data_IF_665919380148
#
_entry.id   IF_665919380148
#
_cell.length_a   1.000
_cell.length_b   1.000
_cell.length_c   1.000
_cell.angle_alpha   90.00
_cell.angle_beta   90.00
_cell.angle_gamma   90.00
#
_symmetry.space_group_name_H-M   'P 1'
#
loop_
_entity.id
_entity.type
_entity.pdbx_description
1 polymer ?
#
# COMPACT_ATOMS: atom_id res chain seq x y z
N UNK A 1 -29.31 3.50 3.98
CA UNK A 1 -28.57 3.68 3.07
C UNK A 1 -26.66 3.89 4.16
N UNK A 2 -25.77 4.36 2.80
CA UNK A 2 -24.66 4.46 3.15
C UNK A 2 -24.47 5.71 3.36
N UNK A 3 -25.03 6.73 3.89
CA UNK A 3 -25.51 8.33 4.49
C UNK A 3 -26.13 7.92 6.03
N UNK A 4 -26.66 6.98 6.15
CA UNK A 4 -26.74 6.25 8.10
C UNK A 4 -25.57 5.60 8.38
N UNK A 5 -24.66 4.96 7.54
CA UNK A 5 -23.51 4.44 8.19
C UNK A 5 -22.58 5.76 8.65
N UNK A 6 -22.53 7.05 7.95
CA UNK A 6 -21.27 8.17 8.37
C UNK A 6 -22.43 8.95 9.94
N UNK A 7 -23.47 8.41 9.96
CA UNK A 7 -24.50 8.56 10.89
C UNK A 7 -24.26 7.92 12.29
N UNK A 8 -24.01 6.97 12.11
CA UNK A 8 -23.87 5.23 13.32
C UNK A 8 -23.40 6.23 14.43
N UNK A 9 -24.20 6.52 15.52
CA UNK A 9 -23.67 6.42 16.70
C UNK A 9 -22.55 5.84 17.31
N UNK A 10 -22.82 4.60 16.70
CA UNK A 10 -21.65 3.21 17.29
C UNK A 10 -19.95 3.62 16.70
N UNK A 11 -20.18 3.79 15.76
CA UNK A 11 -18.78 4.11 14.65
C UNK A 11 -18.84 5.61 15.02
N UNK A 12 -19.54 6.29 15.38
CA UNK A 12 -19.01 7.67 16.05
C UNK A 12 -18.72 7.51 17.23
N UNK A 13 -18.77 7.00 18.40
CA UNK A 13 -18.62 6.93 19.44
C UNK A 13 -17.15 5.93 19.87
N UNK A 14 -16.82 5.26 18.44
CA UNK A 14 -15.63 4.10 17.72
C UNK A 14 -14.88 5.13 17.86
N UNK A 15 -15.00 6.80 17.11
CA UNK A 15 -14.11 7.35 16.57
C UNK A 15 -13.78 6.38 15.31
N UNK A 16 -14.22 5.93 14.64
CA UNK A 16 -14.12 4.99 13.40
C UNK A 16 -13.75 5.70 11.98
N UNK A 17 -14.27 7.12 11.81
CA UNK A 17 -13.90 7.55 10.62
C UNK A 17 -12.19 8.20 10.85
N UNK A 18 -11.95 8.83 9.72
CA UNK A 18 -10.76 9.73 10.05
C UNK A 18 -10.53 10.69 8.85
N UNK A 19 -10.56 12.03 8.65
CA UNK A 19 -10.07 13.13 7.64
C UNK A 19 -9.23 12.60 7.29
N UNK A 20 -9.33 12.85 5.86
CA UNK A 20 -8.41 12.50 4.71
C UNK A 20 -8.85 13.83 4.05
N UNK A 21 -7.31 14.75 3.70
CA UNK A 21 -7.48 15.87 2.86
C UNK A 21 -6.80 15.19 1.51
N UNK A 22 -7.57 15.84 0.50
CA UNK A 22 -6.82 15.28 -1.16
C UNK A 22 -7.84 16.37 -1.80
N UNK A 23 -6.13 17.01 -2.57
CA UNK A 23 -6.65 17.91 -3.44
C UNK A 23 -7.30 19.53 -3.02
N UNK A 24 -7.09 19.64 -1.77
CA UNK A 24 -7.40 20.70 -0.72
C UNK A 24 -9.28 20.70 -0.36
N UNK A 25 -9.73 19.55 -0.70
CA UNK A 25 -10.94 18.90 0.22
C UNK A 25 -10.44 18.11 0.87
N UNK A 26 -11.36 17.79 2.65
CA UNK A 26 -11.57 16.97 3.00
C UNK A 26 -12.49 16.14 3.10
N UNK A 27 -12.51 14.61 3.13
CA UNK A 27 -13.17 13.75 2.95
C UNK A 27 -13.46 12.78 4.95
N UNK A 28 -14.39 12.57 4.92
CA UNK A 28 -14.48 11.09 5.98
C UNK A 28 -14.19 9.87 5.52
N UNK A 29 -13.18 9.11 6.29
CA UNK A 29 -12.86 7.82 5.46
C UNK A 29 -12.84 6.98 6.50
N UNK A 30 -13.42 5.85 6.53
CA UNK A 30 -13.00 4.58 7.28
C UNK A 30 -12.00 4.34 7.97
N UNK A 31 -11.61 4.20 9.05
CA UNK A 31 -10.70 3.56 9.92
C UNK A 31 -9.67 2.89 9.59
N UNK A 32 -8.76 1.96 10.81
CA UNK A 32 -8.39 0.73 10.32
C UNK A 32 -9.65 -0.18 11.69
N UNK A 33 -9.77 -0.93 11.87
CA UNK A 33 -11.01 -2.05 12.26
C UNK A 33 -10.88 -2.57 13.72
N UNK A 34 -9.44 -2.20 13.78
CA UNK A 34 -8.97 -2.48 15.10
C UNK A 34 -8.15 -0.99 15.70
N UNK A 35 -8.36 -0.45 16.95
CA UNK A 35 -7.24 0.17 17.69
C UNK A 35 -6.35 -0.52 19.09
N UNK A 36 -5.34 -0.42 18.47
CA UNK A 36 -4.30 -0.49 19.54
C UNK A 36 -3.79 0.78 20.55
N UNK A 37 -3.69 0.55 21.67
CA UNK A 37 -3.61 1.29 22.66
C UNK A 37 -2.09 1.93 22.57
N UNK A 38 -0.98 1.22 22.23
CA UNK A 38 0.46 1.47 22.63
C UNK A 38 1.42 1.83 21.08
N UNK A 39 0.43 1.29 19.83
CA UNK A 39 0.92 2.18 18.76
C UNK A 39 -0.06 1.85 17.26
N UNK A 40 -1.25 3.15 17.98
CA UNK A 40 -1.94 3.23 17.32
C UNK A 40 -1.65 3.41 15.70
N UNK A 41 -2.67 3.14 14.66
CA UNK A 41 -2.64 2.65 13.22
C UNK A 41 -2.17 3.86 12.55
N UNK A 42 -1.33 4.19 11.67
CA UNK A 42 -0.95 5.58 11.18
C UNK A 42 -1.97 6.04 10.40
N UNK A 43 -2.34 7.25 10.44
CA UNK A 43 -2.77 7.76 9.50
C UNK A 43 -3.07 7.96 8.10
N UNK A 44 -4.65 7.68 7.64
CA UNK A 44 -4.52 7.99 5.86
C UNK A 44 -3.73 9.31 5.46
N UNK A 45 -2.62 9.25 4.02
CA UNK A 45 -2.51 9.81 3.84
C UNK A 45 -2.86 9.91 1.73
N UNK A 46 -2.82 11.34 1.73
CA UNK A 46 -3.28 11.28 -0.11
C UNK A 46 -2.05 10.53 -0.69
N UNK A 47 -2.78 10.13 -1.77
CA UNK A 47 -1.69 9.45 -2.40
C UNK A 47 -0.86 10.91 -3.59
N UNK A 48 0.40 10.90 -3.66
CA UNK A 48 1.00 11.61 -4.51
C UNK A 48 0.36 11.56 -5.88
N UNK A 49 0.98 12.47 -6.31
CA UNK A 49 0.83 12.63 -8.04
C UNK A 49 1.75 11.50 -8.85
N UNK A 50 1.11 11.08 -9.76
CA UNK A 50 1.84 10.12 -10.22
C UNK A 50 2.96 10.66 -11.26
N UNK A 51 4.21 9.80 -10.85
CA UNK A 51 5.84 10.18 -10.86
C UNK A 51 5.85 10.85 -10.26
N UNK A 52 5.81 11.15 -9.19
CA UNK A 52 6.36 12.36 -8.19
C UNK A 52 7.77 11.79 -6.84
N UNK A 53 7.82 10.94 -7.19
CA UNK A 53 9.12 10.30 -7.02
C UNK A 53 9.72 9.58 -7.84
N UNK A 54 9.34 9.81 -8.76
CA UNK A 54 10.45 8.54 -10.02
C UNK A 54 11.60 9.29 -9.97
N UNK A 55 12.00 10.35 -10.13
CA UNK A 55 13.23 10.84 -10.56
C UNK A 55 14.00 10.88 -9.17
N UNK A 56 13.44 10.59 -7.94
CA UNK A 56 14.00 10.29 -6.37
C UNK A 56 14.30 8.86 -6.63
N UNK A 57 13.72 8.28 -7.53
CA UNK A 57 14.19 6.35 -7.58
C UNK A 57 15.07 6.23 -8.27
N UNK A 58 15.23 7.12 -9.26
CA UNK A 58 16.54 7.19 -10.29
C UNK A 58 17.26 7.26 -10.07
N UNK A 59 17.86 8.32 -9.23
CA UNK A 59 18.89 8.44 -8.81
C UNK A 59 19.69 7.53 -7.66
N UNK A 60 20.82 7.31 -8.75
CA UNK A 60 22.39 6.45 -8.24
C UNK A 60 22.30 6.37 -7.17
N UNK A 61 22.24 7.63 -6.60
CA UNK A 61 22.95 8.54 -4.67
C UNK A 61 21.62 8.05 -4.06
N UNK A 62 20.90 7.48 -4.06
CA UNK A 62 19.58 7.16 -3.36
C UNK A 62 19.73 6.71 -2.42
N UNK A 63 19.97 6.76 -0.95
CA UNK A 63 20.52 5.21 -0.29
C UNK A 63 18.77 4.92 -0.40
N UNK A 64 19.14 3.79 -0.62
CA UNK A 64 17.58 2.60 -0.69
C UNK A 64 18.12 2.37 0.98
N UNK A 65 17.86 2.67 2.12
CA UNK A 65 18.00 2.15 3.17
C UNK A 65 18.14 0.65 3.63
N UNK A 66 19.22 0.19 3.55
CA UNK A 66 19.61 -1.43 3.90
C UNK A 66 19.27 -1.27 4.99
N UNK A 67 17.94 -2.05 5.42
CA UNK A 67 17.74 -2.41 6.63
C UNK A 67 18.78 -3.22 7.44
N UNK A 68 19.64 -2.82 8.33
CA UNK A 68 20.33 -3.22 8.83
C UNK A 68 19.62 -4.07 9.63
N UNK A 69 19.65 -5.24 9.59
CA UNK A 69 18.65 -6.25 10.35
C UNK A 69 17.67 -6.29 11.94
N UNK A 70 16.73 -6.52 11.68
CA UNK A 70 15.39 -5.97 12.35
C UNK A 70 15.95 -7.20 13.62
N UNK A 71 16.08 -8.33 13.33
CA UNK A 71 16.12 -9.42 13.59
C UNK A 71 17.03 -9.16 15.47
N UNK A 72 17.98 -8.32 15.04
CA UNK A 72 18.49 -8.16 16.69
C UNK A 72 18.45 -7.19 17.42
N UNK A 73 17.99 -6.14 17.37
CA UNK A 73 17.52 -4.62 18.15
C UNK A 73 16.27 -5.43 18.65
N UNK A 74 16.82 -6.43 20.35
CA UNK A 74 15.89 -6.16 21.28
C UNK A 74 14.73 -4.69 21.62
N UNK A 75 14.02 -4.80 22.02
CA UNK A 75 12.66 -3.81 22.23
C UNK A 75 13.66 -3.18 23.45
N UNK A 76 14.05 -2.60 23.22
CA UNK A 76 14.29 -1.22 24.58
C UNK A 76 13.71 -0.68 24.43
N UNK A 77 13.14 -0.19 25.30
CA UNK A 77 12.05 0.65 25.71
C UNK A 77 13.17 2.03 25.48
N UNK A 78 13.18 2.66 24.21
CA UNK A 78 13.15 4.24 24.25
C UNK A 78 12.12 5.09 23.65
N UNK A 79 11.65 5.85 24.64
CA UNK A 79 11.11 6.70 24.34
C UNK A 79 11.03 7.73 23.04
N UNK A 80 11.30 7.11 21.70
CA UNK A 80 11.08 7.80 20.82
C UNK A 80 10.06 7.69 20.25
N UNK A 81 9.38 9.44 20.05
CA UNK A 81 8.70 9.90 18.97
C UNK A 81 7.84 9.24 18.39
N UNK A 82 6.32 9.19 18.63
CA UNK A 82 5.28 9.23 17.58
C UNK A 82 5.68 7.24 16.48
N UNK A 83 5.21 6.68 17.09
CA UNK A 83 5.54 5.28 16.47
C UNK A 83 4.15 4.93 15.75
N UNK A 84 4.76 5.27 14.45
CA UNK A 84 4.50 4.82 13.01
C UNK A 84 2.96 3.67 12.90
N UNK A 85 3.24 2.75 13.96
CA UNK A 85 2.37 1.92 14.04
C UNK A 85 3.35 0.53 14.69
N UNK A 86 2.50 -1.00 14.95
CA UNK A 86 3.31 -1.80 15.63
C UNK A 86 4.24 -2.34 14.10
N UNK A 87 3.99 -2.04 12.97
CA UNK A 87 5.13 -2.39 11.93
C UNK A 87 5.94 -1.54 11.18
N UNK A 88 6.31 -0.21 12.09
CA UNK A 88 6.92 0.75 11.64
C UNK A 88 8.69 0.37 11.35
N UNK A 89 8.83 0.71 10.17
CA UNK A 89 10.31 -0.14 9.64
C UNK A 89 10.25 -1.07 9.04
N UNK A 90 9.35 -1.76 8.88
CA UNK A 90 8.67 -3.17 7.87
C UNK A 90 8.69 -2.76 6.61
N UNK A 91 9.44 -3.38 5.52
CA UNK A 91 9.58 -2.77 4.46
C UNK A 91 8.24 -4.05 3.68
N UNK A 92 7.11 -4.08 2.84
CA UNK A 92 7.18 -5.10 2.17
C UNK A 92 6.85 -4.95 0.78
N UNK A 93 7.37 -5.57 -0.13
CA UNK A 93 6.96 -5.87 -1.85
C UNK A 93 5.63 -6.29 -1.66
N UNK A 94 4.50 -6.17 -2.36
CA UNK A 94 3.53 -6.61 -2.80
C UNK A 94 3.31 -6.94 -4.18
N UNK A 95 2.89 -8.29 -4.87
CA UNK A 95 2.90 -8.85 -6.51
C UNK A 95 1.32 -9.29 -5.97
N UNK A 96 0.19 -9.08 -5.78
CA UNK A 96 -1.10 -9.05 -5.82
C UNK A 96 -1.81 -8.81 -6.50
N UNK A 97 -3.10 -9.42 -6.72
CA UNK A 97 -4.31 -9.32 -7.66
C UNK A 97 -5.70 -9.21 -6.64
N UNK A 98 -6.79 -8.53 -7.17
CA UNK A 98 -7.80 -8.26 -6.87
C UNK A 98 -8.17 -8.27 -5.47
N UNK A 99 -8.71 -9.13 -4.59
CA UNK A 99 -9.10 -8.72 -2.97
C UNK A 99 -8.16 -9.22 -1.90
N UNK A 100 -7.91 -10.82 -1.63
CA UNK A 100 -7.72 -11.13 -0.71
C UNK A 100 -5.81 -10.53 -0.15
N UNK A 101 -4.75 -10.40 -1.47
CA UNK A 101 -4.07 -10.22 -1.27
C UNK A 101 -3.46 -8.36 -0.72
N UNK A 102 -4.28 -7.94 -1.79
CA UNK A 102 -4.61 -6.41 -1.59
C UNK A 102 -5.14 -5.90 0.00
N UNK A 103 -6.27 -6.69 0.56
CA UNK A 103 -6.40 -6.49 1.76
C UNK A 103 -5.07 -6.32 2.43
N UNK A 104 -4.51 -7.82 2.48
CA UNK A 104 -3.28 -8.09 3.27
C UNK A 104 -2.25 -7.22 3.50
N UNK A 105 -2.23 -6.24 2.32
CA UNK A 105 -1.13 -5.74 2.16
C UNK A 105 -1.60 -4.30 2.73
N UNK A 106 -2.91 -3.96 2.54
CA UNK A 106 -3.37 -2.46 3.18
C UNK A 106 -3.51 -3.05 4.93
N UNK A 107 -3.48 -3.82 5.36
CA UNK A 107 -3.33 -4.25 6.53
C UNK A 107 -2.21 -3.72 7.16
N UNK A 108 -1.17 -4.50 6.23
CA UNK A 108 0.59 -4.44 6.55
C UNK A 108 0.77 -2.76 6.71
N UNK A 109 -0.09 -1.89 5.63
CA UNK A 109 -0.16 -0.58 5.28
C UNK A 109 -0.66 0.04 6.78
N UNK A 110 -1.91 -0.18 6.83
CA UNK A 110 -2.25 0.31 8.30
C UNK A 110 -2.09 0.40 9.38
N UNK A 111 -0.87 -0.64 9.69
CA UNK A 111 -0.44 -0.88 10.69
C UNK A 111 1.21 -0.15 10.41
N UNK A 112 1.65 0.60 9.93
CA UNK A 112 2.85 1.18 9.51
C UNK A 112 3.89 0.68 8.92
N UNK A 113 3.61 -0.80 8.19
CA UNK A 113 4.85 -1.15 7.38
C UNK A 113 4.78 -0.47 6.06
N UNK A 114 6.21 0.21 5.30
CA UNK A 114 6.14 0.52 3.86
C UNK A 114 5.96 -0.65 3.16
N UNK A 115 4.91 -0.41 2.56
CA UNK A 115 4.16 -1.50 1.26
C UNK A 115 4.55 -1.02 -0.57
N UNK A 116 5.04 -1.36 -0.75
CA UNK A 116 5.51 -1.01 -2.41
C UNK A 116 4.62 -2.05 -2.94
N UNK A 117 3.49 -1.91 -3.72
CA UNK A 117 2.23 -2.41 -4.34
C UNK A 117 3.09 -2.73 -6.08
N UNK A 118 3.52 -3.69 -6.55
CA UNK A 118 3.95 -3.89 -8.11
C UNK A 118 2.64 -3.58 -8.69
N UNK A 119 2.67 -3.15 -9.86
CA UNK A 119 1.60 -2.49 -10.97
C UNK A 119 2.34 -2.95 -12.32
N UNK A 120 1.27 -3.63 -13.18
CA UNK A 120 1.85 -3.69 -14.79
C UNK A 120 0.76 -2.86 -15.19
N UNK A 121 1.23 -1.78 -16.04
CA UNK A 121 0.52 -0.71 -16.94
C UNK A 121 -0.56 -0.62 -17.94
N UNK A 122 -0.66 -2.32 -18.24
CA UNK A 122 -0.95 -3.14 -19.73
C UNK A 122 -1.93 -4.08 -18.76
N UNK A 123 -2.05 -4.30 -17.76
CA UNK A 123 -3.10 -5.07 -16.50
C UNK A 123 -3.64 -4.31 -15.27
N UNK A 124 -4.24 -3.15 -15.48
CA UNK A 124 -4.74 -2.17 -14.58
C UNK A 124 -5.68 -3.17 -13.33
N UNK A 125 -5.72 -4.67 -13.52
CA UNK A 125 -6.57 -4.92 -12.13
C UNK A 125 -7.70 -4.40 -11.82
N UNK A 126 -7.97 -4.27 -10.59
CA UNK A 126 -8.99 -3.50 -9.93
C UNK A 126 -8.81 -2.16 -10.06
N UNK A 127 -8.14 -1.74 -10.71
CA UNK A 127 -8.47 -0.21 -10.98
C UNK A 127 -9.68 -0.42 -12.01
N UNK A 128 -9.74 -1.38 -12.94
CA UNK A 128 -10.97 -0.87 -13.96
C UNK A 128 -12.18 -1.76 -13.34
N UNK A 129 -12.28 -2.58 -12.15
CA UNK A 129 -13.11 -3.34 -11.97
C UNK A 129 -14.58 -2.22 -11.78
N UNK A 130 -14.42 -1.19 -11.33
CA UNK A 130 -15.73 -0.55 -10.82
C UNK A 130 -15.98 1.25 -11.66
N UNK A 131 -16.05 0.57 -13.03
CA UNK A 131 -16.83 1.93 -13.57
C UNK A 131 -17.52 1.78 -15.02
N UNK A 132 -18.57 2.31 -14.94
CA UNK A 132 -19.10 2.38 -16.01
C UNK A 132 -18.87 2.45 -17.52
N UNK A 133 -18.40 1.08 -18.33
CA UNK A 133 -17.80 1.96 -19.34
C UNK A 133 -18.66 3.34 -20.57
N UNK A 134 -19.37 3.89 -20.01
CA UNK A 134 -19.87 5.27 -20.50
C UNK A 134 -18.99 6.37 -20.24
N UNK A 135 -18.65 6.20 -18.90
CA UNK A 135 -17.83 7.50 -17.86
C UNK A 135 -16.41 7.71 -18.58
N UNK A 136 -16.49 8.80 -19.38
CA UNK A 136 -15.38 8.96 -19.73
C UNK A 136 -14.42 10.25 -19.16
N UNK A 137 -14.59 10.05 -17.76
CA UNK A 137 -13.75 10.70 -16.93
C UNK A 137 -12.05 11.05 -17.32
N UNK A 138 -11.15 11.98 -17.53
CA UNK A 138 -10.12 11.94 -17.38
C UNK A 138 -9.42 10.81 -15.63
N UNK A 139 -8.67 10.64 -15.73
CA UNK A 139 -8.08 9.48 -14.73
C UNK A 139 -8.52 8.77 -14.44
N UNK A 140 -9.83 7.92 -14.94
CA UNK A 140 -11.16 7.69 -14.41
C UNK A 140 -10.83 6.04 -13.18
N UNK A 141 -9.21 5.43 -13.55
CA UNK A 141 -8.87 4.80 -12.83
C UNK A 141 -8.29 4.85 -11.57
N UNK A 142 -8.22 6.02 -11.43
CA UNK A 142 -7.51 6.97 -9.66
C UNK A 142 -9.04 6.69 -9.34
N UNK A 143 -10.17 7.05 -9.66
CA UNK A 143 -11.40 7.34 -9.28
C UNK A 143 -12.07 5.75 -8.63
N UNK A 144 -11.33 4.42 -8.90
CA UNK A 144 -12.32 3.22 -8.46
C UNK A 144 -12.00 3.24 -6.84
N UNK A 145 -12.95 3.31 -6.77
CA UNK A 145 -13.80 3.19 -5.30
C UNK A 145 -13.25 2.14 -4.77
N UNK A 146 -12.92 0.73 -5.20
CA UNK A 146 -12.32 -0.18 -5.06
C UNK A 146 -11.13 -0.24 -4.89
N UNK A 147 -10.44 -0.10 -5.72
CA UNK A 147 -9.25 0.05 -5.47
C UNK A 147 -8.56 0.51 -4.89
N UNK A 148 -8.67 2.15 -4.14
CA UNK A 148 -8.60 2.90 -3.45
C UNK A 148 -8.77 2.59 -1.54
N UNK A 149 -9.79 1.99 -1.53
CA UNK A 149 -10.37 0.64 -0.83
C UNK A 149 -9.28 0.28 -0.47
N UNK A 150 -8.31 -0.94 -1.03
CA UNK A 150 -7.80 -1.85 -1.22
C UNK A 150 -6.45 -1.36 -0.75
N UNK A 151 -5.99 -0.25 -1.58
CA UNK A 151 -4.32 0.12 -1.80
C UNK A 151 -3.99 1.51 -0.87
N UNK A 152 -5.14 1.81 0.24
CA UNK A 152 -4.87 3.07 1.13
C UNK A 152 -3.28 2.78 1.80
N UNK A 153 -2.41 3.85 2.12
CA UNK A 153 -1.43 3.81 2.42
C UNK A 153 -0.31 3.24 1.82
N UNK A 154 -0.07 2.64 0.75
CA UNK A 154 0.83 2.18 -0.09
C UNK A 154 1.17 2.94 -1.27
N UNK A 155 2.23 2.70 -1.11
CA UNK A 155 3.15 3.25 -2.18
C UNK A 155 2.99 1.96 -3.47
N UNK A 156 3.02 2.93 -4.95
CA UNK A 156 3.22 1.70 -6.06
C UNK A 156 4.62 1.95 -7.00
N UNK A 157 4.70 1.28 -8.13
CA UNK A 157 5.39 1.41 -9.03
C UNK A 157 4.97 0.42 -10.40
N UNK A 158 5.12 0.86 -11.33
CA UNK A 158 5.00 0.13 -12.46
C UNK A 158 6.28 -0.73 -12.67
N UNK A 159 6.22 -1.69 -12.57
CA UNK A 159 7.14 -2.84 -13.32
C UNK A 159 6.57 -4.26 -13.73
N UNK A 160 7.54 -4.37 -15.15
CA UNK A 160 6.90 -5.77 -15.83
C UNK A 160 8.03 -6.92 -15.87
N UNK A 161 6.88 -7.37 -14.92
CA UNK A 161 7.96 -8.85 -14.18
C UNK A 161 8.51 -9.66 -15.57
N UNK A 162 7.63 -9.66 -16.33
CA UNK A 162 7.41 -10.62 -17.95
C UNK A 162 8.61 -10.30 -18.64
N UNK A 163 9.34 -9.18 -18.04
CA UNK A 163 10.60 -8.56 -19.00
C UNK A 163 11.62 -9.35 -18.23
N UNK A 164 12.93 -9.11 -19.12
CA UNK A 164 14.14 -9.63 -17.89
C UNK A 164 14.67 -8.39 -17.50
N UNK A 165 14.60 -7.08 -17.94
CA UNK A 165 14.68 -5.69 -16.92
C UNK A 165 13.75 -5.60 -15.86
N UNK A 166 12.66 -6.05 -16.03
CA UNK A 166 11.30 -6.30 -15.18
C UNK A 166 12.25 -6.64 -13.81
N UNK A 167 12.10 -7.73 -13.90
CA UNK A 167 12.78 -9.09 -13.02
C UNK A 167 14.12 -8.43 -12.72
N UNK A 168 15.21 -8.19 -12.99
CA UNK A 168 16.09 -7.66 -12.62
C UNK A 168 16.01 -6.69 -11.84
N UNK A 169 15.14 -5.57 -12.09
CA UNK A 169 14.76 -4.57 -10.89
C UNK A 169 13.95 -4.89 -9.76
N UNK A 170 13.12 -6.09 -10.21
CA UNK A 170 12.53 -6.46 -8.90
C UNK A 170 13.00 -7.21 -7.80
N UNK A 171 14.29 -8.20 -8.52
CA UNK A 171 15.36 -8.83 -7.37
C UNK A 171 16.41 -7.90 -6.80
N UNK A 172 16.61 -6.38 -7.74
CA UNK A 172 17.54 -5.47 -6.66
C UNK A 172 16.01 -5.15 -5.59
N UNK A 173 15.21 -4.75 -6.21
CA UNK A 173 14.19 -4.42 -5.05
C UNK A 173 13.59 -5.20 -3.74
N UNK A 174 14.01 -6.68 -3.97
CA UNK A 174 13.77 -7.92 -2.85
C UNK A 174 14.75 -7.25 -1.90
N UNK A 175 16.15 -7.24 -1.93
CA UNK A 175 17.46 -6.86 -1.39
C UNK A 175 17.17 -6.16 -0.22
N UNK A 176 16.30 -5.57 -0.03
CA UNK A 176 16.20 -4.40 0.57
C UNK A 176 14.20 -4.26 1.05
N UNK A 177 14.39 -5.41 1.20
CA UNK A 177 12.26 -5.61 1.85
C UNK A 177 12.75 -6.92 3.29
N UNK A 178 11.64 -6.40 3.61
CA UNK A 178 11.73 -7.92 5.18
C UNK A 178 10.60 -8.89 4.35
N UNK A 179 9.81 -8.55 3.28
CA UNK A 179 8.65 -9.31 3.10
C UNK A 179 8.02 -9.29 1.53
N UNK A 180 7.80 -10.54 0.81
CA UNK A 180 7.89 -10.30 -0.06
C UNK A 180 5.94 -11.60 -0.21
N UNK A 181 4.88 -10.16 -0.46
CA UNK A 181 3.33 -10.79 -0.43
C UNK A 181 2.92 -10.80 -1.84
N UNK A 182 2.23 -12.10 -1.63
CA UNK A 182 2.03 -12.51 -3.39
C UNK A 182 0.88 -13.44 -3.06
N UNK A 183 -0.89 -13.56 -3.82
CA UNK A 183 -1.59 -14.27 -4.15
C UNK A 183 -2.03 -15.05 -5.24
N UNK A 184 -0.85 -14.91 -6.42
CA UNK A 184 -0.99 -15.56 -7.68
C UNK A 184 -1.03 -16.58 -7.52
N UNK A 185 -1.85 -17.41 -8.50
CA UNK A 185 -1.78 -18.97 -8.69
C UNK A 185 -0.28 -19.71 -8.75
N UNK A 186 0.14 -20.68 -7.85
CA UNK A 186 0.99 -21.19 -7.81
C UNK A 186 2.12 -21.46 -8.45
N UNK A 187 1.46 -21.28 -10.47
CA UNK A 187 2.40 -21.51 -11.74
C UNK A 187 2.84 -20.09 -12.20
N UNK A 188 2.31 -18.91 -11.64
CA UNK A 188 2.67 -17.61 -12.01
C UNK A 188 3.93 -16.94 -11.85
N UNK A 189 4.40 -17.30 -10.27
CA UNK A 189 5.52 -17.13 -10.25
C UNK A 189 6.93 -17.67 -10.85
N UNK A 190 6.50 -18.98 -10.74
CA UNK A 190 7.63 -20.07 -11.47
C UNK A 190 7.74 -19.15 -12.86
N UNK A 191 6.79 -18.96 -13.39
CA UNK A 191 6.51 -18.69 -14.95
C UNK A 191 7.47 -17.39 -15.57
N UNK A 192 7.26 -16.69 -14.59
CA UNK A 192 8.05 -15.43 -14.43
C UNK A 192 9.71 -15.44 -14.13
N UNK A 193 9.96 -17.05 -13.70
CA UNK A 193 11.56 -17.28 -13.13
C UNK A 193 11.56 -16.38 -11.81
N UNK A 194 10.71 -16.26 -11.32
CA UNK A 194 10.92 -15.63 -9.38
C UNK A 194 10.20 -16.63 -8.81
N UNK A 195 10.45 -17.76 -8.23
CA UNK A 195 10.07 -19.08 -8.11
C UNK A 195 11.07 -18.83 -6.46
N UNK A 196 11.01 -19.18 -5.29
CA UNK A 196 10.97 -19.27 -4.16
C UNK A 196 12.24 -20.57 -4.15
#
# INVERSE_FOLDING_TARGET
DMADVLKSEQLLARDWFRSLSVAGKTFSAPGAPYKLSRTPCTHLSASEAVGASTDLMLDDSFPWPIHENIVTKKCETQETNKSNGPLAGLRVIEVTANWAGPIAGRHFADLGADVIKIELDTKPATRALAYVPADIWPDHYHRSGYFNKLNRNKRAICLNLATTKGRSLFLKLIESVDVVLENNAARVMKQLGLSY
#
